data_IF_792908063393
#
_entry.id   IF_792908063393
#
_cell.length_a   1.000
_cell.length_b   1.000
_cell.length_c   1.000
_cell.angle_alpha   90.00
_cell.angle_beta   90.00
_cell.angle_gamma   90.00
#
_symmetry.space_group_name_H-M   'P 1'
#
loop_
_entity.id
_entity.type
_entity.pdbx_description
1 polymer ?
#
# COMPACT_ATOMS: atom_id res chain seq x y z
N UNK A 1 -4.51 -17.27 -3.86
CA UNK A 1 -5.51 -17.38 -2.50
C UNK A 1 -7.20 -16.06 -3.41
N UNK A 2 -8.13 -16.41 -2.98
CA UNK A 2 -9.02 -15.40 -3.29
C UNK A 2 -9.24 -14.76 -2.05
N UNK A 3 -9.21 -13.17 -2.31
CA UNK A 3 -10.06 -12.16 -1.79
C UNK A 3 -11.22 -12.12 -2.02
N UNK A 4 -12.40 -12.38 -1.34
CA UNK A 4 -13.78 -12.74 -1.36
C UNK A 4 -14.74 -11.27 -1.57
N UNK A 5 -14.09 -10.05 -0.67
CA UNK A 5 -14.60 -8.90 -0.28
C UNK A 5 -13.47 -8.16 0.11
N UNK A 6 -12.94 -6.94 -0.42
CA UNK A 6 -12.04 -6.10 -0.24
C UNK A 6 -12.69 -4.29 -0.48
N UNK A 7 -12.37 -3.83 0.88
CA UNK A 7 -12.33 -2.50 0.68
C UNK A 7 -10.50 -1.65 0.44
N UNK A 8 -11.06 -0.77 -0.25
CA UNK A 8 -9.99 -0.06 -0.37
C UNK A 8 -9.78 1.51 -0.14
N UNK A 9 -8.85 2.08 0.66
CA UNK A 9 -8.91 3.55 1.00
C UNK A 9 -7.55 4.41 0.29
N UNK A 10 -7.49 5.25 -0.32
CA UNK A 10 -6.45 5.24 -1.27
C UNK A 10 -6.62 7.04 -0.86
N UNK A 11 -5.02 7.29 -0.35
CA UNK A 11 -5.13 8.54 0.08
C UNK A 11 -3.86 9.50 -1.11
N UNK A 12 -4.82 10.45 -1.23
CA UNK A 12 -4.06 11.64 -2.15
C UNK A 12 -4.04 13.10 -0.93
N UNK A 13 -2.62 13.81 -2.04
CA UNK A 13 -2.05 14.50 -1.26
C UNK A 13 -2.92 15.84 -1.70
N UNK A 14 -3.48 16.66 -0.60
CA UNK A 14 -4.56 17.99 -0.91
C UNK A 14 -3.22 18.87 -1.40
N UNK A 15 -3.57 19.56 -2.20
CA UNK A 15 -3.25 20.54 -2.69
C UNK A 15 -2.58 21.51 -1.27
N UNK A 16 -1.69 22.04 -0.86
CA UNK A 16 -1.22 23.40 -0.32
C UNK A 16 -1.81 24.78 -1.08
N UNK A 17 -1.80 24.56 -1.95
CA UNK A 17 -1.89 26.09 -3.02
C UNK A 17 -3.24 26.48 -3.20
N UNK A 18 -3.84 25.19 -3.41
CA UNK A 18 -5.70 25.29 -4.50
C UNK A 18 -6.49 24.76 -3.77
N UNK A 19 -5.62 23.82 -2.14
CA UNK A 19 -7.50 23.29 -1.67
C UNK A 19 -7.74 22.41 -2.03
N UNK A 20 -7.44 21.93 -3.54
CA UNK A 20 -8.09 20.85 -4.22
C UNK A 20 -7.01 19.55 -3.81
N UNK A 21 -7.68 18.46 -4.14
CA UNK A 21 -7.07 17.35 -4.50
C UNK A 21 -6.69 16.28 -5.76
N UNK A 22 -5.79 16.09 -6.46
CA UNK A 22 -5.83 15.58 -7.26
C UNK A 22 -5.62 13.57 -7.01
N UNK A 23 -7.05 13.54 -7.25
CA UNK A 23 -7.65 11.52 -6.73
C UNK A 23 -6.77 10.84 -8.13
N UNK A 24 -5.13 10.62 -8.21
CA UNK A 24 -4.59 10.33 -8.90
C UNK A 24 -4.45 9.01 -9.09
N UNK A 25 -4.69 8.12 -7.94
CA UNK A 25 -4.43 6.88 -7.64
C UNK A 25 -5.60 5.84 -8.67
N UNK A 26 -6.53 6.94 -8.03
CA UNK A 26 -8.53 6.26 -8.90
C UNK A 26 -8.19 6.05 -10.38
N UNK A 27 -7.05 7.27 -11.18
CA UNK A 27 -7.48 6.97 -12.34
C UNK A 27 -6.60 5.73 -12.87
N UNK A 28 -6.07 4.98 -12.07
CA UNK A 28 -4.58 3.93 -12.37
C UNK A 28 -6.13 2.63 -12.17
N UNK A 29 -7.15 2.82 -11.12
CA UNK A 29 -7.97 1.54 -11.49
C UNK A 29 -8.94 0.78 -12.49
N UNK A 30 -8.51 0.00 -12.78
CA UNK A 30 -9.69 -0.39 -13.85
C UNK A 30 -10.93 -1.16 -13.02
N UNK A 31 -11.77 0.18 -13.12
CA UNK A 31 -13.22 -0.44 -12.15
C UNK A 31 -14.12 -1.24 -13.25
N UNK A 32 -13.69 -1.58 -14.56
CA UNK A 32 -14.79 -2.41 -15.28
C UNK A 32 -14.23 -3.78 -15.14
N UNK A 33 -12.85 -4.06 -14.07
CA UNK A 33 -12.54 -5.36 -13.80
C UNK A 33 -12.43 -5.67 -12.45
N UNK A 34 -13.10 -4.58 -11.43
CA UNK A 34 -13.43 -4.88 -10.13
C UNK A 34 -14.46 -5.94 -9.82
N UNK A 35 -14.13 -6.88 -8.99
CA UNK A 35 -15.07 -7.89 -8.10
C UNK A 35 -16.05 -6.94 -7.81
N UNK A 36 -17.76 -7.73 -7.64
CA UNK A 36 -19.04 -7.31 -7.73
C UNK A 36 -18.79 -6.90 -5.61
N UNK A 37 -17.84 -7.62 -4.58
CA UNK A 37 -17.49 -7.24 -3.84
C UNK A 37 -16.27 -6.32 -3.40
N UNK A 38 -16.17 -5.36 -4.27
CA UNK A 38 -14.66 -4.69 -4.21
C UNK A 38 -15.37 -2.88 -4.11
N UNK A 39 -15.15 -2.20 -2.57
CA UNK A 39 -15.14 -1.06 -2.29
C UNK A 39 -14.04 -0.29 -2.47
N UNK A 40 -14.11 0.73 -3.13
CA UNK A 40 -12.98 1.65 -3.46
C UNK A 40 -13.39 3.13 -3.57
N UNK A 41 -12.26 3.51 -2.30
CA UNK A 41 -12.80 5.31 -2.11
C UNK A 41 -11.38 5.90 -2.35
N UNK A 42 -11.13 6.78 -2.98
CA UNK A 42 -10.41 8.19 -2.58
C UNK A 42 -10.55 9.01 -1.49
N UNK A 43 -9.52 9.49 -0.71
CA UNK A 43 -9.46 10.56 0.54
C UNK A 43 -8.31 11.40 -0.09
N UNK A 44 -8.99 12.52 0.25
CA UNK A 44 -8.01 13.77 0.46
C UNK A 44 -7.15 14.18 1.65
N UNK A 45 -6.19 13.79 1.97
CA UNK A 45 -5.27 14.11 3.18
C UNK A 45 -4.55 15.57 3.19
N UNK A 46 -4.50 16.27 4.36
CA UNK A 46 -3.99 17.61 4.48
C UNK A 46 -2.67 16.91 5.74
N UNK A 47 -1.59 17.07 5.18
CA UNK A 47 -0.35 17.15 6.07
C UNK A 47 -0.50 15.36 6.48
N UNK A 48 -0.08 15.35 7.63
CA UNK A 48 0.46 13.78 8.36
C UNK A 48 -0.33 13.30 9.28
N UNK A 49 -2.19 13.43 8.91
CA UNK A 49 -3.04 13.20 9.63
C UNK A 49 -4.03 12.66 9.49
N UNK A 50 -3.46 11.15 9.77
CA UNK A 50 -3.97 9.75 9.82
C UNK A 50 -5.22 9.33 11.25
N UNK A 51 -5.31 10.79 11.81
CA UNK A 51 -6.30 9.97 12.84
C UNK A 51 -7.51 9.40 13.10
N UNK A 52 -7.93 9.97 11.40
CA UNK A 52 -9.48 9.72 11.02
C UNK A 52 -9.45 8.29 10.26
N UNK A 53 -7.98 7.63 10.02
CA UNK A 53 -7.77 6.22 9.91
C UNK A 53 -9.09 5.27 10.71
N UNK A 54 -8.56 5.26 11.56
CA UNK A 54 -9.20 4.32 12.85
C UNK A 54 -10.85 4.38 12.62
N UNK A 55 -11.48 5.07 12.70
CA UNK A 55 -13.07 5.81 11.97
C UNK A 55 -13.65 5.28 10.93
N UNK A 56 -12.54 5.69 9.82
CA UNK A 56 -13.16 5.61 8.42
C UNK A 56 -12.69 3.65 8.15
N UNK A 57 -11.74 3.13 8.67
CA UNK A 57 -11.66 1.94 8.93
C UNK A 57 -12.96 0.85 9.95
N UNK A 58 -13.29 1.20 10.69
CA UNK A 58 -14.37 0.98 11.47
C UNK A 58 -15.44 1.09 10.55
N UNK A 59 -15.46 2.74 10.59
CA UNK A 59 -17.07 2.75 9.44
C UNK A 59 -17.00 1.68 8.21
N UNK A 60 -15.63 1.30 7.62
CA UNK A 60 -16.03 0.30 6.43
C UNK A 60 -16.40 -0.95 6.97
N UNK A 61 -15.63 -1.20 7.34
CA UNK A 61 -15.46 -2.79 8.46
C UNK A 61 -16.73 -2.82 8.93
N UNK A 62 -17.25 -2.35 9.66
CA UNK A 62 -18.49 -1.87 10.24
C UNK A 62 -19.84 -1.62 10.10
N UNK A 63 -19.65 -0.97 8.61
CA UNK A 63 -21.06 0.07 7.79
C UNK A 63 -21.63 -1.39 7.48
N UNK A 64 -20.77 -2.99 7.58
CA UNK A 64 -21.22 -3.90 6.75
C UNK A 64 -20.96 -4.76 7.81
N UNK A 65 -21.73 -5.07 8.65
CA UNK A 65 -22.18 -5.96 9.42
C UNK A 65 -22.86 -7.35 9.40
N UNK A 66 -22.03 -8.30 10.03
CA UNK A 66 -22.70 -9.65 8.90
C UNK A 66 -22.55 -10.09 7.67
N UNK A 67 -23.07 -10.75 6.91
CA UNK A 67 -22.21 -11.24 5.56
C UNK A 67 -21.76 -10.33 4.68
N UNK A 68 -21.52 -9.18 5.27
CA UNK A 68 -21.67 -7.85 3.52
C UNK A 68 -20.11 -7.53 4.10
N UNK A 69 -19.66 -7.85 5.10
CA UNK A 69 -18.16 -7.34 5.76
C UNK A 69 -17.41 -7.63 4.79
N UNK A 70 -16.33 -6.22 4.24
CA UNK A 70 -14.89 -6.97 3.77
C UNK A 70 -13.90 -7.80 4.55
N UNK A 71 -13.24 -8.79 4.16
CA UNK A 71 -12.35 -9.70 4.57
C UNK A 71 -11.12 -9.15 4.73
N UNK A 72 -10.99 -8.01 3.75
CA UNK A 72 -9.82 -7.14 3.94
C UNK A 72 -9.91 -5.50 3.43
N UNK A 73 -9.36 -4.96 4.24
CA UNK A 73 -9.24 -3.33 3.82
C UNK A 73 -7.98 -3.26 3.76
N UNK A 74 -7.59 -2.69 2.89
CA UNK A 74 -6.09 -2.05 1.78
C UNK A 74 -6.39 -0.58 2.49
N UNK A 75 -5.08 0.03 3.15
CA UNK A 75 -4.83 1.48 2.72
C UNK A 75 -3.73 1.71 2.09
N UNK A 76 -3.91 2.53 1.05
CA UNK A 76 -2.64 2.93 0.18
C UNK A 76 -2.72 4.95 0.43
N UNK A 77 -1.22 4.65 1.31
CA UNK A 77 -1.21 6.46 1.14
C UNK A 77 -0.47 7.41 0.40
N UNK A 78 0.16 7.65 0.72
CA UNK A 78 0.31 9.49 -0.59
C UNK A 78 1.51 8.73 -1.01
N UNK A 79 2.48 8.67 -0.21
CA UNK A 79 3.71 7.68 -0.98
C UNK A 79 5.18 9.17 -1.07
N UNK A 80 4.78 9.98 -0.29
CA UNK A 80 5.87 10.84 0.17
C UNK A 80 6.70 11.81 1.13
N UNK A 81 6.93 10.71 2.27
CA UNK A 81 8.30 10.85 2.86
C UNK A 81 7.98 10.01 3.90
N UNK A 82 9.11 10.73 5.24
CA UNK A 82 9.21 10.03 6.80
C UNK A 82 8.06 9.64 7.48
N UNK A 83 6.78 10.54 7.08
CA UNK A 83 5.64 10.64 7.58
C UNK A 83 4.36 9.38 7.45
N UNK A 84 4.72 8.64 6.64
CA UNK A 84 4.41 7.59 6.35
C UNK A 84 4.56 6.26 7.35
N UNK A 85 5.51 6.60 8.77
CA UNK A 85 5.58 5.60 9.10
C UNK A 85 4.12 5.48 10.41
N UNK A 86 3.57 6.55 10.36
CA UNK A 86 2.50 6.78 11.62
C UNK A 86 1.34 5.82 11.00
N UNK A 87 1.18 5.36 9.73
CA UNK A 87 0.05 3.82 8.88
C UNK A 87 0.20 2.95 10.14
N UNK A 88 1.28 3.14 10.63
CA UNK A 88 1.54 1.27 11.27
C UNK A 88 0.98 1.24 12.90
N UNK A 89 0.12 2.21 13.16
CA UNK A 89 -0.34 2.45 14.19
C UNK A 89 -1.71 2.02 14.03
N UNK A 90 -2.18 2.06 12.62
CA UNK A 90 -3.57 2.11 12.29
C UNK A 90 -4.16 0.48 11.63
N UNK A 91 -3.09 -0.25 10.99
CA UNK A 91 -2.86 -1.34 10.20
C UNK A 91 -2.61 -2.59 10.86
N UNK A 92 -2.93 -3.88 10.67
CA UNK A 92 -2.00 -5.26 11.43
C UNK A 92 -0.68 -5.31 10.83
N UNK A 93 -0.70 -5.04 9.08
CA UNK A 93 0.42 -5.54 8.41
C UNK A 93 0.59 -3.95 7.05
N UNK A 94 1.83 -3.78 7.27
CA UNK A 94 2.38 -3.34 6.25
C UNK A 94 3.23 -3.41 5.51
N UNK A 95 3.15 -3.22 4.00
CA UNK A 95 3.78 -3.73 2.76
C UNK A 95 4.76 -2.04 2.22
N UNK A 96 5.57 -2.36 2.03
CA UNK A 96 6.60 -1.36 1.64
C UNK A 96 7.02 -1.50 0.70
N UNK A 97 6.42 -1.01 -0.71
CA UNK A 97 6.35 -1.10 -2.09
C UNK A 97 7.69 -0.18 -2.83
N UNK A 98 8.47 -0.73 -3.48
CA UNK A 98 9.79 -0.23 -4.04
C UNK A 98 9.95 -0.54 -5.47
N UNK A 99 10.44 0.02 -6.14
CA UNK A 99 10.59 -0.03 -7.99
C UNK A 99 12.03 0.06 -8.48
N UNK A 100 12.73 -0.50 -9.01
CA UNK A 100 14.09 -0.35 -9.30
C UNK A 100 14.42 1.25 -10.37
N UNK A 101 15.69 1.27 -9.46
CA UNK A 101 16.17 2.78 -10.04
C UNK A 101 15.54 3.94 -9.33
N UNK A 102 14.50 3.77 -8.30
CA UNK A 102 14.12 4.99 -7.63
C UNK A 102 14.69 5.81 -7.02
N UNK A 103 16.16 5.83 -6.88
CA UNK A 103 17.26 6.74 -5.80
C UNK A 103 17.55 5.58 -4.62
N UNK A 104 18.22 6.39 -4.05
CA UNK A 104 19.01 5.26 -2.95
C UNK A 104 18.11 5.05 -1.77
N UNK A 105 18.17 3.53 -2.05
CA UNK A 105 17.35 3.16 -0.69
C UNK A 105 17.50 3.61 0.67
N UNK A 106 19.08 3.99 0.48
CA UNK A 106 19.54 4.36 1.58
C UNK A 106 18.84 5.86 2.58
N UNK A 107 18.14 6.49 1.60
CA UNK A 107 17.00 7.65 1.93
C UNK A 107 16.15 7.40 2.15
N UNK A 108 15.67 6.06 1.29
CA UNK A 108 13.82 6.21 2.29
C UNK A 108 14.17 4.97 3.32
N UNK A 109 15.53 4.22 3.89
CA UNK A 109 15.63 3.95 5.02
C UNK A 109 16.06 4.95 6.23
N UNK A 110 16.45 6.13 5.85
CA UNK A 110 16.88 7.23 6.54
C UNK A 110 15.09 7.97 7.24
N UNK A 111 14.63 7.63 5.91
CA UNK A 111 13.22 8.11 6.48
C UNK A 111 12.35 6.90 7.31
N UNK A 112 12.56 6.29 8.15
CA UNK A 112 12.12 5.19 8.73
C UNK A 112 11.00 4.21 8.05
N UNK A 113 10.65 4.38 6.92
CA UNK A 113 9.27 3.95 6.02
C UNK A 113 10.21 1.91 6.34
N UNK A 114 11.08 1.69 5.93
CA UNK A 114 11.82 0.54 5.63
C UNK A 114 11.74 0.06 6.98
N UNK A 115 11.66 0.39 8.21
CA UNK A 115 11.73 0.10 9.50
C UNK A 115 10.23 -0.42 9.58
N UNK A 116 9.44 0.54 9.22
CA UNK A 116 7.76 -0.33 9.22
C UNK A 116 7.43 -1.42 8.57
N UNK A 117 8.25 -1.46 7.69
CA UNK A 117 7.52 -2.87 6.82
C UNK A 117 7.45 -4.31 7.17
N UNK A 118 6.62 -4.83 7.01
CA UNK A 118 6.26 -6.58 7.50
C UNK A 118 6.89 -7.29 6.32
N UNK A 119 6.12 -7.08 5.07
CA UNK A 119 6.58 -7.16 3.73
C UNK A 119 7.18 -5.88 2.88
N UNK A 120 8.57 -6.56 2.60
CA UNK A 120 8.78 -5.59 1.60
C UNK A 120 8.52 -6.20 -0.11
N UNK A 121 8.37 -5.59 -0.83
CA UNK A 121 7.86 -5.50 -2.37
C UNK A 121 8.66 -4.75 -3.53
N UNK A 122 9.58 -5.51 -4.10
CA UNK A 122 10.12 -5.07 -5.88
C UNK A 122 9.03 -5.29 -6.84
N UNK A 123 8.64 -3.95 -7.18
CA UNK A 123 7.65 -4.25 -7.92
C UNK A 123 8.35 -3.41 -9.17
N UNK A 124 8.07 -3.74 -10.29
CA UNK A 124 8.63 -3.70 -11.61
C UNK A 124 9.52 -4.68 -11.88
N UNK A 125 9.73 -5.63 -11.41
CA UNK A 125 11.08 -6.23 -11.60
C UNK A 125 11.35 -6.96 -12.67
N UNK A 126 10.42 -6.58 -13.82
CA UNK A 126 11.04 -6.59 -14.93
C UNK A 126 11.73 -5.59 -15.67
N UNK A 127 12.37 -4.58 -15.17
CA UNK A 127 13.28 -3.32 -14.88
C UNK A 127 14.22 -3.39 -14.72
N UNK A 128 15.49 -3.17 -15.73
CA UNK A 128 16.64 -2.67 -15.05
C UNK A 128 17.17 -2.25 -13.59
N UNK A 129 17.92 -3.07 -13.03
CA UNK A 129 18.21 -2.53 -11.02
C UNK A 129 17.48 -3.28 -10.60
N UNK A 130 16.58 -4.55 -10.89
CA UNK A 130 15.86 -5.11 -9.80
C UNK A 130 16.47 -5.83 -9.04
N UNK A 131 17.67 -6.77 -9.34
CA UNK A 131 18.61 -7.58 -8.78
C UNK A 131 19.53 -6.72 -7.61
N UNK A 132 19.89 -5.42 -7.98
CA UNK A 132 20.47 -4.20 -7.21
C UNK A 132 19.08 -4.23 -6.17
N UNK A 133 18.10 -3.87 -6.07
CA UNK A 133 16.99 -3.32 -5.18
C UNK A 133 16.86 -4.49 -4.35
N UNK A 134 16.67 -5.82 -4.77
CA UNK A 134 16.23 -7.05 -4.11
C UNK A 134 17.62 -7.14 -3.26
N UNK A 135 19.02 -7.34 -3.62
CA UNK A 135 20.26 -7.08 -3.01
C UNK A 135 20.26 -6.35 -1.70
N UNK A 136 19.69 -4.84 -2.02
CA UNK A 136 19.50 -3.79 -1.08
C UNK A 136 18.91 -4.41 -0.13
N UNK A 137 17.51 -4.41 0.14
CA UNK A 137 16.24 -5.19 0.84
C UNK A 137 16.84 -6.37 1.72
N UNK A 138 17.13 -7.40 1.11
CA UNK A 138 17.93 -8.59 1.83
C UNK A 138 19.13 -8.13 2.43
N UNK A 139 19.96 -7.01 2.58
CA UNK A 139 20.82 -6.35 3.58
C UNK A 139 20.15 -5.99 4.78
N UNK A 140 18.67 -5.36 4.59
CA UNK A 140 18.53 -4.85 5.56
C UNK A 140 16.96 -5.85 6.02
N UNK A 141 16.19 -6.34 5.37
CA UNK A 141 15.11 -6.74 5.72
C UNK A 141 15.26 -7.86 7.01
N UNK A 142 16.28 -8.27 7.29
CA UNK A 142 16.01 -9.57 8.18
C UNK A 142 15.82 -10.54 7.82
N UNK A 143 14.67 -11.10 8.71
CA UNK A 143 13.78 -11.68 8.55
C UNK A 143 12.73 -11.88 7.78
N UNK A 144 11.88 -10.24 7.35
CA UNK A 144 10.86 -9.98 6.56
C UNK A 144 10.94 -10.76 5.23
N UNK A 145 9.68 -11.34 4.29
CA UNK A 145 10.20 -11.39 3.31
C UNK A 145 9.98 -10.23 2.10
N UNK A 146 10.76 -10.58 1.12
CA UNK A 146 11.14 -9.51 0.11
C UNK A 146 10.13 -10.22 -1.36
N UNK A 147 8.94 -9.67 -1.92
CA UNK A 147 8.19 -9.82 -2.57
C UNK A 147 8.60 -9.54 -3.78
N UNK A 148 9.19 -10.12 -5.52
CA UNK A 148 9.26 -9.51 -6.78
C UNK A 148 7.90 -9.48 -7.41
N UNK A 149 7.64 -8.22 -7.67
CA UNK A 149 6.45 -8.05 -8.39
C UNK A 149 6.25 -7.34 -10.32
N UNK A 150 5.32 -7.97 -10.79
CA UNK A 150 4.99 -7.32 -11.94
C UNK A 150 3.94 -6.82 -11.88
N UNK A 151 3.21 -5.71 -11.57
CA UNK A 151 1.68 -5.17 -11.07
C UNK A 151 0.99 -5.47 -12.18
N UNK A 152 1.43 -4.48 -13.48
CA UNK A 152 0.84 -4.59 -15.04
C UNK A 152 0.47 -6.26 -15.13
N UNK A 153 1.16 -7.13 -14.78
CA UNK A 153 1.09 -8.69 -15.25
C UNK A 153 0.43 -9.70 -14.24
N UNK A 154 -0.14 -9.00 -12.65
CA UNK A 154 -0.33 -9.52 -12.32
C UNK A 154 0.96 -10.85 -11.68
N UNK A 155 1.70 -10.63 -11.58
CA UNK A 155 2.78 -11.16 -11.08
C UNK A 155 3.46 -11.12 -9.90
N UNK A 156 3.80 -12.09 -9.27
CA UNK A 156 3.89 -12.40 -7.81
C UNK A 156 2.91 -11.23 -6.96
N UNK A 157 1.88 -11.27 -7.48
CA UNK A 157 0.59 -10.47 -6.71
C UNK A 157 0.20 -11.76 -6.04
N UNK A 158 -0.10 -12.92 -6.37
CA UNK A 158 -0.49 -13.90 -5.87
C UNK A 158 -0.06 -14.42 -4.58
N UNK A 159 1.38 -14.46 -4.34
CA UNK A 159 2.10 -14.78 -3.48
C UNK A 159 2.45 -13.51 -2.50
N UNK A 160 2.20 -12.65 -2.62
CA UNK A 160 2.36 -11.35 -2.01
C UNK A 160 0.74 -11.52 -0.87
N UNK A 161 -0.27 -11.42 -1.74
CA UNK A 161 -1.48 -11.93 -1.04
C UNK A 161 -1.13 -13.19 -0.17
N UNK A 162 -0.46 -14.03 -0.28
CA UNK A 162 -0.64 -15.56 0.64
C UNK A 162 0.08 -14.57 2.05
N UNK A 163 0.86 -13.91 1.43
CA UNK A 163 1.89 -13.47 2.99
C UNK A 163 1.12 -12.59 4.22
N UNK A 164 -0.09 -11.99 3.60
CA UNK A 164 -0.97 -10.67 4.46
C UNK A 164 -1.91 -11.60 4.72
N UNK A 165 -1.73 -12.74 4.94
CA UNK A 165 -3.08 -13.70 5.86
C UNK A 165 -2.41 -14.60 6.69
N UNK A 166 -0.98 -14.25 7.32
CA UNK A 166 -0.47 -14.96 8.08
C UNK A 166 -0.48 -13.69 9.42
#
# INVERSE_FOLDING_TARGET
VRIDAAAVLAFDPKSPITSGALLGDRLRVDFNNLGERVFYRSLAIGGEDYHAVDEIIELVGGAFDGDRAFDTVFVETVGAGQNETKIREHVDQTVVVLTPGMGDAVQMDKAGILEIADVFVCNKADHPGENELVRDLRDIAGKRPIVETVATRAQGVPELLDLLRT
#
